data_IF_393214060289
#
_entry.id   IF_393214060289
#
_cell.length_a   1.000
_cell.length_b   1.000
_cell.length_c   1.000
_cell.angle_alpha   90.00
_cell.angle_beta   90.00
_cell.angle_gamma   90.00
#
_symmetry.space_group_name_H-M   'P 1'
#
loop_
_entity.id
_entity.type
_entity.pdbx_description
1 polymer ?
#
# COMPACT_ATOMS: atom_id res chain seq x y z
N UNK A 1 -72.94 -12.67 30.03
CA UNK A 1 -72.71 -13.65 28.32
C UNK A 1 -72.59 -12.29 27.51
N UNK A 2 -71.32 -12.50 26.71
CA UNK A 2 -70.04 -11.70 26.13
C UNK A 2 -69.93 -10.49 25.86
N UNK A 3 -68.91 -9.87 26.56
CA UNK A 3 -67.97 -8.59 25.80
C UNK A 3 -67.58 -9.41 24.00
N UNK A 4 -67.25 -8.14 23.19
CA UNK A 4 -65.94 -7.54 22.64
C UNK A 4 -66.06 -6.22 21.78
N UNK A 5 -65.15 -5.96 22.63
CA UNK A 5 -64.38 -4.50 22.17
C UNK A 5 -63.59 -4.70 20.96
N UNK A 6 -63.62 -3.83 20.16
CA UNK A 6 -63.01 -3.90 18.68
C UNK A 6 -61.63 -2.97 19.17
N UNK A 7 -60.76 -3.34 19.37
CA UNK A 7 -59.75 -2.54 19.54
C UNK A 7 -58.75 -2.79 18.76
N UNK A 8 -58.51 -1.28 17.33
CA UNK A 8 -58.24 -1.15 15.93
C UNK A 8 -56.58 -0.99 16.92
N UNK A 9 -56.21 -2.02 16.49
CA UNK A 9 -54.37 -1.87 16.61
C UNK A 9 -53.65 -0.75 15.70
N UNK A 10 -53.25 0.70 16.12
CA UNK A 10 -52.98 1.31 14.96
C UNK A 10 -51.40 0.95 15.25
N UNK A 11 -50.75 0.71 14.21
CA UNK A 11 -49.04 0.17 13.80
C UNK A 11 -48.62 1.28 13.05
N UNK A 12 -47.76 1.99 13.83
CA UNK A 12 -46.85 3.27 13.08
C UNK A 12 -45.64 2.62 12.23
N UNK A 13 -45.98 2.75 11.07
CA UNK A 13 -44.29 1.68 10.80
C UNK A 13 -43.68 3.22 10.31
N UNK A 14 -42.47 3.48 10.93
CA UNK A 14 -41.61 4.34 10.65
C UNK A 14 -40.61 3.74 10.08
N UNK A 15 -40.60 4.43 8.83
CA UNK A 15 -39.75 3.70 7.13
C UNK A 15 -38.54 4.42 7.69
N UNK A 16 -37.38 4.03 8.18
CA UNK A 16 -35.76 4.39 8.33
C UNK A 16 -35.42 4.66 6.98
N UNK A 17 -35.22 5.43 6.29
CA UNK A 17 -34.83 5.07 4.88
C UNK A 17 -33.37 5.76 5.64
N UNK A 18 -32.19 4.37 4.99
CA UNK A 18 -30.68 4.38 5.11
C UNK A 18 -30.03 5.02 3.51
N UNK A 19 -30.07 6.02 3.87
CA UNK A 19 -29.48 7.05 2.84
C UNK A 19 -27.65 6.40 3.12
N UNK A 20 -27.54 5.52 1.70
CA UNK A 20 -26.19 4.69 1.61
C UNK A 20 -25.10 6.07 0.71
N UNK A 21 -24.15 6.61 1.53
CA UNK A 21 -23.36 7.44 1.07
C UNK A 21 -22.31 6.64 0.25
N UNK A 22 -22.66 6.98 -1.14
CA UNK A 22 -21.31 6.24 -1.56
C UNK A 22 -19.91 6.67 -1.89
N UNK A 23 -19.20 7.03 -0.52
CA UNK A 23 -18.49 7.42 -0.97
C UNK A 23 -17.01 7.13 -2.11
N UNK A 24 -17.03 7.82 -2.28
CA UNK A 24 -16.11 7.88 -4.08
C UNK A 24 -14.66 7.70 -3.22
N UNK A 25 -13.96 6.86 -3.08
CA UNK A 25 -12.73 6.75 -3.16
C UNK A 25 -11.44 6.93 -3.64
N UNK A 26 -11.73 8.44 -3.88
CA UNK A 26 -10.52 9.22 -4.35
C UNK A 26 -8.97 8.21 -4.31
N UNK A 27 -8.56 7.90 -5.36
CA UNK A 27 -7.29 6.93 -5.47
C UNK A 27 -6.27 7.99 -5.47
N UNK A 28 -5.13 7.43 -4.55
CA UNK A 28 -3.97 7.95 -4.11
C UNK A 28 -3.19 8.62 -4.84
N UNK A 29 -2.03 9.25 -4.74
CA UNK A 29 -0.80 9.10 -5.80
C UNK A 29 0.37 8.51 -6.04
N UNK A 30 -0.32 7.17 -5.48
CA UNK A 30 0.89 5.85 -5.36
C UNK A 30 -0.18 4.54 -6.56
N UNK A 31 1.01 3.97 -6.78
CA UNK A 31 0.18 2.29 -7.01
C UNK A 31 -0.78 2.01 -6.31
N UNK A 32 -1.90 1.43 -7.00
CA UNK A 32 -2.94 1.03 -6.27
C UNK A 32 -3.43 -0.27 -6.42
N UNK A 33 -2.64 -0.65 -7.26
CA UNK A 33 -3.28 -2.26 -7.23
C UNK A 33 -2.19 -2.66 -8.12
N UNK A 34 -1.88 -4.68 -8.00
CA UNK A 34 -1.07 -4.96 -8.55
C UNK A 34 -1.73 -5.95 -9.93
N UNK A 35 -1.18 -5.98 -11.13
CA UNK A 35 -1.72 -5.95 -12.68
C UNK A 35 -1.16 -7.22 -12.72
N UNK A 36 0.05 -7.42 -12.21
CA UNK A 36 1.23 -9.15 -12.49
C UNK A 36 2.16 -8.70 -11.55
N UNK A 37 2.62 -9.92 -11.15
CA UNK A 37 3.72 -10.21 -10.94
C UNK A 37 4.56 -11.56 -10.89
N UNK A 38 5.43 -11.24 -11.59
CA UNK A 38 6.63 -12.23 -11.97
C UNK A 38 8.00 -12.14 -11.41
N UNK A 39 8.15 -13.48 -10.04
CA UNK A 39 9.39 -13.06 -9.13
C UNK A 39 10.80 -13.29 -10.30
N UNK A 40 10.49 -13.85 -11.22
CA UNK A 40 12.05 -14.41 -11.80
C UNK A 40 12.44 -15.40 -11.17
N UNK A 41 13.35 -15.31 -11.47
CA UNK A 41 14.50 -16.17 -11.18
C UNK A 41 15.62 -15.66 -10.02
N UNK A 42 15.96 -16.36 -8.89
CA UNK A 42 16.93 -15.82 -7.33
C UNK A 42 16.37 -14.92 -6.81
N UNK A 43 14.75 -14.16 -6.83
CA UNK A 43 13.96 -13.29 -5.86
C UNK A 43 14.46 -13.71 -4.94
N UNK A 44 14.31 -12.89 -3.52
CA UNK A 44 15.45 -12.57 -2.09
C UNK A 44 14.23 -13.64 -1.40
N UNK A 45 14.56 -14.43 -1.14
CA UNK A 45 13.50 -15.80 -0.36
C UNK A 45 12.70 -14.11 0.95
N UNK A 46 11.69 -14.59 1.43
CA UNK A 46 10.25 -13.58 1.89
C UNK A 46 9.92 -11.89 1.48
N UNK A 47 10.77 -11.82 0.39
CA UNK A 47 10.93 -10.25 -0.65
C UNK A 47 9.74 -10.46 -1.42
N UNK A 48 9.16 -11.35 -1.55
CA UNK A 48 7.85 -11.77 -2.80
C UNK A 48 6.34 -11.56 -2.50
N UNK A 49 5.92 -10.58 -1.57
CA UNK A 49 4.39 -9.84 -2.11
C UNK A 49 4.86 -8.72 -2.18
N UNK A 50 4.01 -9.15 -3.37
CA UNK A 50 3.86 -7.30 -4.39
C UNK A 50 3.19 -6.35 -3.65
N UNK A 51 2.29 -6.91 -2.89
CA UNK A 51 1.50 -5.71 -2.43
C UNK A 51 2.57 -4.82 -1.52
N UNK A 52 3.92 -5.13 -1.53
CA UNK A 52 4.42 -4.10 -0.30
C UNK A 52 4.75 -2.87 -1.35
N UNK A 53 4.79 -3.14 -2.77
CA UNK A 53 4.62 -1.87 -3.83
C UNK A 53 3.76 -0.81 -3.67
N UNK A 54 2.63 -1.25 -2.90
CA UNK A 54 1.43 -0.14 -2.85
C UNK A 54 1.59 0.60 -2.18
N UNK A 55 0.74 1.87 -2.16
CA UNK A 55 0.86 3.16 -1.30
C UNK A 55 2.23 3.50 -1.27
N UNK A 56 1.79 4.69 -0.02
CA UNK A 56 3.00 5.27 0.36
C UNK A 56 4.42 4.72 1.05
N UNK A 57 5.80 5.00 0.13
CA UNK A 57 6.71 4.47 0.52
C UNK A 57 7.28 4.50 2.15
N UNK A 58 7.57 3.74 3.10
CA UNK A 58 7.62 3.17 4.06
C UNK A 58 8.80 4.28 4.70
N UNK A 59 8.36 5.29 5.57
CA UNK A 59 8.70 6.57 6.11
C UNK A 59 9.89 5.41 7.68
N UNK A 60 9.18 4.36 8.42
CA UNK A 60 10.17 4.10 9.27
C UNK A 60 10.45 2.97 8.67
N UNK A 61 11.23 1.47 9.54
CA UNK A 61 12.16 0.52 9.37
C UNK A 61 12.62 -0.02 10.45
N UNK A 62 12.45 -1.60 10.84
CA UNK A 62 13.82 -1.95 11.25
C UNK A 62 12.50 -2.48 12.88
N UNK A 63 11.24 -1.95 12.80
CA UNK A 63 10.60 -1.98 13.47
C UNK A 63 10.12 -4.15 14.14
N UNK A 64 10.10 -4.46 13.05
CA UNK A 64 9.86 -6.11 13.20
C UNK A 64 11.02 -6.76 14.34
N UNK A 65 12.63 -6.23 13.81
CA UNK A 65 13.81 -6.33 13.85
C UNK A 65 13.96 -5.79 15.50
N UNK A 66 13.36 -5.31 16.27
CA UNK A 66 13.73 -4.51 17.49
C UNK A 66 14.39 -3.26 17.54
N UNK A 67 14.80 -2.59 16.07
CA UNK A 67 15.43 -1.95 15.87
C UNK A 67 15.21 -0.70 14.96
N UNK A 68 13.57 -0.02 15.40
CA UNK A 68 13.26 1.48 14.90
C UNK A 68 13.63 2.06 14.38
N UNK A 69 13.85 2.40 13.29
CA UNK A 69 15.00 3.30 12.55
C UNK A 69 14.04 4.66 11.19
N UNK A 70 13.87 5.82 11.63
CA UNK A 70 13.83 6.37 10.25
C UNK A 70 14.41 6.07 9.15
N UNK A 71 13.78 5.71 7.71
CA UNK A 71 14.26 5.66 6.53
C UNK A 71 15.63 6.54 5.88
N UNK A 72 16.27 6.17 5.84
CA UNK A 72 17.31 7.18 5.25
C UNK A 72 18.46 6.24 4.38
N UNK A 73 19.60 6.79 3.86
CA UNK A 73 20.39 6.04 3.23
C UNK A 73 21.54 5.40 4.06
N UNK A 74 21.35 5.38 5.62
CA UNK A 74 22.29 4.26 6.24
C UNK A 74 21.14 3.61 7.32
N UNK A 75 19.92 3.45 6.57
CA UNK A 75 19.07 2.63 7.47
C UNK A 75 17.38 2.82 6.24
N UNK A 76 18.07 2.08 5.23
CA UNK A 76 17.00 1.80 3.91
C UNK A 76 16.09 0.81 4.50
N UNK A 77 14.62 0.99 3.84
CA UNK A 77 13.72 0.28 4.27
C UNK A 77 14.28 -1.24 3.82
N UNK A 78 14.05 -2.02 4.54
CA UNK A 78 14.31 -3.76 4.54
C UNK A 78 13.04 -4.78 5.26
N UNK A 79 11.72 -4.21 5.99
CA UNK A 79 11.30 -5.19 6.40
C UNK A 79 10.56 -5.92 5.43
N UNK A 80 10.22 -7.06 5.49
CA UNK A 80 9.22 -7.36 3.86
C UNK A 80 8.53 -6.81 3.83
N UNK A 81 7.54 -6.24 4.59
CA UNK A 81 6.20 -5.65 3.68
C UNK A 81 6.62 -4.04 3.17
N UNK A 82 7.75 -3.46 3.29
CA UNK A 82 8.34 -2.48 2.62
C UNK A 82 9.07 -2.76 1.30
N UNK A 83 9.39 -4.04 0.85
CA UNK A 83 10.23 -4.03 -0.68
C UNK A 83 9.52 -4.74 -1.01
N UNK A 84 9.61 -5.49 -2.40
CA UNK A 84 9.31 -6.42 -3.36
C UNK A 84 10.41 -6.55 -4.14
N UNK A 85 11.21 -7.93 -3.83
CA UNK A 85 12.09 -8.37 -5.01
C UNK A 85 12.11 -8.88 -6.20
N UNK A 86 12.55 -8.30 -7.64
CA UNK A 86 12.40 -8.84 -8.73
C UNK A 86 13.94 -9.86 -8.98
N UNK A 87 13.67 -11.02 -9.46
CA UNK A 87 14.35 -12.06 -9.44
C UNK A 87 14.80 -11.16 -11.68
N UNK A 88 15.99 -12.16 -12.08
CA UNK A 88 16.60 -11.80 -12.90
C UNK A 88 15.02 -12.66 -14.09
N UNK A 89 15.31 -11.88 -15.07
CA UNK A 89 13.98 -11.92 -15.97
C UNK A 89 12.52 -11.86 -15.07
N UNK A 90 12.03 -11.46 -13.76
CA UNK A 90 10.73 -11.20 -13.06
C UNK A 90 10.48 -9.94 -13.55
N UNK A 91 9.22 -9.68 -13.43
CA UNK A 91 8.46 -7.82 -13.90
C UNK A 91 7.60 -7.66 -12.76
N UNK A 92 7.48 -6.78 -12.53
CA UNK A 92 6.31 -6.61 -11.44
C UNK A 92 5.22 -4.72 -12.57
N UNK A 93 4.34 -5.23 -12.57
CA UNK A 93 3.26 -3.85 -13.54
C UNK A 93 2.45 -3.52 -12.25
N UNK A 94 2.17 -2.19 -12.18
CA UNK A 94 1.12 -1.48 -11.30
C UNK A 94 0.51 -0.65 -11.75
N UNK A 95 -0.50 -0.80 -11.50
CA UNK A 95 -1.79 0.15 -11.88
C UNK A 95 -1.42 1.07 -11.22
N UNK A 96 -1.48 2.72 -11.66
CA UNK A 96 -1.12 3.86 -10.66
C UNK A 96 -2.65 4.13 -10.39
N UNK A 97 -2.48 4.89 -8.88
CA UNK A 97 -3.79 5.34 -8.51
C UNK A 97 -4.87 6.47 -8.98
N UNK A 98 -4.01 7.11 -9.69
CA UNK A 98 -4.50 8.01 -10.77
C UNK A 98 -3.73 7.72 -11.90
N UNK A 99 -4.71 8.12 -13.11
CA UNK A 99 -4.21 8.50 -14.58
C UNK A 99 -3.02 9.39 -14.93
N UNK A 100 -1.87 8.67 -15.65
CA UNK A 100 -0.85 9.78 -15.24
C UNK A 100 -1.43 10.62 -16.78
N UNK A 101 -1.45 12.23 -16.51
CA UNK A 101 -2.21 12.76 -18.19
C UNK A 101 -0.63 13.74 -18.58
N UNK A 102 -0.20 13.44 -19.83
CA UNK A 102 0.82 14.51 -20.43
C UNK A 102 -0.31 15.57 -19.89
N UNK A 103 0.48 16.78 -19.33
CA UNK A 103 -0.20 18.24 -18.98
C UNK A 103 0.50 19.14 -18.61
N UNK A 104 1.11 19.92 -19.09
CA UNK A 104 2.34 21.43 -19.57
C UNK A 104 1.89 22.48 -17.72
N UNK A 105 0.35 22.06 -17.37
CA UNK A 105 0.26 22.89 -15.79
C UNK A 105 1.02 22.06 -14.40
N UNK A 106 1.00 20.61 -14.74
CA UNK A 106 2.04 20.06 -13.80
C UNK A 106 3.35 21.08 -13.40
N UNK A 107 4.15 20.84 -12.46
CA UNK A 107 4.92 21.34 -11.79
C UNK A 107 6.16 20.97 -12.77
N UNK A 108 6.47 21.83 -13.29
CA UNK A 108 7.82 21.10 -14.10
C UNK A 108 7.57 20.40 -15.62
N UNK A 109 6.12 20.27 -15.73
CA UNK A 109 5.44 19.19 -16.62
C UNK A 109 6.25 18.14 -16.19
N UNK A 110 6.32 17.43 -15.07
CA UNK A 110 6.09 15.85 -14.41
C UNK A 110 4.83 15.48 -13.87
N UNK A 111 4.45 14.31 -15.02
CA UNK A 111 2.99 13.61 -14.45
C UNK A 111 3.36 12.43 -14.00
N UNK A 112 4.51 11.84 -13.69
CA UNK A 112 5.08 10.84 -12.42
C UNK A 112 6.19 10.73 -12.21
N UNK A 113 6.91 10.09 -11.03
CA UNK A 113 7.86 9.99 -10.58
C UNK A 113 8.34 8.66 -9.97
N UNK A 114 9.16 7.88 -10.70
CA UNK A 114 10.14 6.88 -10.00
C UNK A 114 11.40 7.02 -8.98
N UNK A 115 10.91 7.13 -7.72
CA UNK A 115 12.00 7.30 -6.66
C UNK A 115 12.73 5.53 -6.33
N UNK A 116 14.26 5.68 -6.80
CA UNK A 116 15.01 4.69 -6.67
C UNK A 116 15.41 4.88 -4.75
N UNK A 117 16.00 4.04 -4.62
CA UNK A 117 16.86 4.30 -2.84
C UNK A 117 18.16 2.99 -3.28
N UNK A 118 19.16 3.91 -2.77
CA UNK A 118 20.37 2.82 -2.05
C UNK A 118 20.50 2.52 -1.18
N UNK A 119 20.63 1.58 -0.39
CA UNK A 119 21.11 0.74 1.29
C UNK A 119 22.18 0.36 1.28
N UNK A 120 23.06 1.17 2.17
CA UNK A 120 24.25 0.45 2.88
C UNK A 120 24.04 -0.01 4.12
N UNK A 121 24.19 -1.57 3.99
CA UNK A 121 23.73 -2.90 5.29
C UNK A 121 25.27 -2.95 5.91
N UNK A 122 25.61 -2.75 7.22
CA UNK A 122 26.06 -3.38 7.96
C UNK A 122 25.70 -5.41 8.32
N UNK A 123 26.79 -6.06 7.70
CA UNK A 123 26.46 -7.36 7.16
C UNK A 123 27.57 -8.54 8.81
N UNK A 124 27.95 -7.49 8.85
CA UNK A 124 29.47 -8.20 10.18
C UNK A 124 29.38 -6.78 11.39
N UNK A 125 28.52 -6.44 12.13
CA UNK A 125 28.83 -5.76 13.26
C UNK A 125 29.23 -6.65 14.03
N UNK A 126 30.10 -5.60 14.97
CA UNK A 126 30.66 -4.11 14.86
C UNK A 126 31.65 -3.92 13.92
N UNK A 127 32.06 -4.78 12.92
CA UNK A 127 33.26 -4.61 12.25
C UNK A 127 33.08 -3.84 10.50
N UNK A 128 31.49 -3.12 10.49
CA UNK A 128 31.67 -1.98 9.70
C UNK A 128 31.78 -2.85 8.03
N UNK A 129 31.04 -3.88 7.79
CA UNK A 129 31.26 -5.22 6.67
C UNK A 129 30.30 -4.17 5.77
N UNK A 130 30.30 -3.33 4.95
CA UNK A 130 29.10 -3.05 3.84
C UNK A 130 28.91 -4.01 2.95
N UNK A 131 27.73 -4.68 3.23
CA UNK A 131 26.89 -5.44 2.31
C UNK A 131 26.69 -4.66 1.05
N UNK A 132 26.81 -5.07 -0.06
CA UNK A 132 25.78 -4.66 -1.43
C UNK A 132 24.38 -5.45 -1.36
N UNK A 133 23.15 -5.07 -1.34
CA UNK A 133 21.91 -4.66 -1.85
C UNK A 133 21.59 -5.12 -3.25
#
# INVERSE_FOLDING_TARGET
MPVRSFEGRLTCICVLSISAYAGTATAGPFAASVVSYDPGSNAAPGYTDPTAALGSPARLTGIPAGFPSVVSPFSPPFDTDQIVSIGFGGSLTLELGQTAYDDASHPFGIDFIVFGNAGFIDTGFPNGLVGDS
#
